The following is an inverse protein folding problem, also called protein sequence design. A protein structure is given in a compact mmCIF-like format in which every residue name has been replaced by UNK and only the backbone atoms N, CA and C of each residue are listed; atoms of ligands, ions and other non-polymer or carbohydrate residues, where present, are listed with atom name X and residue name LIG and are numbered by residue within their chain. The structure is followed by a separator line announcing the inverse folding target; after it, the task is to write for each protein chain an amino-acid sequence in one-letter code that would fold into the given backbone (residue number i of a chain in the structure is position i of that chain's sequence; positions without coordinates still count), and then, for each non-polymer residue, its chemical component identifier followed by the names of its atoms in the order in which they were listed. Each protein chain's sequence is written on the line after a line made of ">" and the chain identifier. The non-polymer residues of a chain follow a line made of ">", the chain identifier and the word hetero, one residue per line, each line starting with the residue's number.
data_IF_866423627654
#
_entry.id   IF_866423627654
#
_cell.length_a   1.000
_cell.length_b   1.000
_cell.length_c   1.000
_cell.angle_alpha   90.00
_cell.angle_beta   90.00
_cell.angle_gamma   90.00
#
_symmetry.space_group_name_H-M   'P 1'
#
loop_
_entity.id
_entity.type
_entity.pdbx_description
1 polymer ?
#
# COMPACT_ATOMS: atom_id res chain seq x y z
N UNK A 1 -36.58 -28.51 -8.60
CA UNK A 1 -35.06 -28.89 -9.18
C UNK A 1 -34.31 -27.83 -7.91
N UNK A 2 -33.81 -29.03 -6.88
CA UNK A 2 -33.27 -28.62 -5.93
C UNK A 2 -31.52 -28.17 -6.25
N UNK A 3 -31.54 -26.76 -5.23
CA UNK A 3 -30.04 -26.11 -5.43
C UNK A 3 -29.63 -25.56 -3.95
N UNK A 4 -30.21 -26.27 -2.42
CA UNK A 4 -30.01 -25.95 -1.94
C UNK A 4 -28.33 -25.35 -1.76
N UNK A 5 -27.62 -24.20 -1.61
CA UNK A 5 -26.61 -23.53 -1.20
C UNK A 5 -26.45 -23.63 0.36
N UNK A 6 -25.63 -24.66 1.23
CA UNK A 6 -24.93 -24.82 1.78
C UNK A 6 -24.47 -23.96 2.50
N UNK A 7 -25.18 -23.45 3.58
CA UNK A 7 -24.43 -22.29 4.67
C UNK A 7 -23.33 -23.50 4.83
N UNK A 8 -22.10 -22.72 4.86
CA UNK A 8 -20.81 -23.13 5.41
C UNK A 8 -21.16 -22.63 7.02
N UNK A 9 -21.60 -23.23 7.69
CA UNK A 9 -21.69 -23.57 9.31
C UNK A 9 -20.55 -23.32 9.49
N UNK A 10 -20.15 -22.34 9.53
CA UNK A 10 -18.74 -21.92 10.89
C UNK A 10 -19.19 -21.56 12.09
N UNK A 11 -19.07 -23.54 13.30
CA UNK A 11 -18.97 -22.86 14.29
C UNK A 11 -18.07 -21.63 14.73
N UNK A 12 -18.92 -20.64 15.34
CA UNK A 12 -18.29 -19.48 15.95
C UNK A 12 -17.25 -19.69 16.89
N UNK A 13 -16.39 -20.70 16.50
CA UNK A 13 -14.96 -20.82 17.18
C UNK A 13 -14.14 -19.39 17.42
N UNK A 14 -13.86 -19.14 18.69
CA UNK A 14 -13.64 -17.92 18.98
C UNK A 14 -12.40 -17.70 18.35
N UNK A 15 -11.97 -16.46 16.83
CA UNK A 15 -11.97 -15.71 16.37
C UNK A 15 -10.56 -15.17 17.48
N UNK A 16 -9.20 -15.84 17.19
CA UNK A 16 -8.11 -15.24 18.30
C UNK A 16 -8.18 -13.60 18.12
N UNK A 17 -7.21 -13.01 18.67
CA UNK A 17 -7.15 -11.51 19.22
C UNK A 17 -6.22 -11.36 17.58
N UNK A 18 -5.44 -12.07 17.59
CA UNK A 18 -4.18 -11.92 16.55
C UNK A 18 -4.88 -12.18 15.10
N UNK A 19 -5.73 -12.84 14.72
CA UNK A 19 -6.84 -13.62 13.61
C UNK A 19 -8.17 -11.66 13.83
N UNK A 20 -8.46 -11.29 14.39
CA UNK A 20 -8.89 -9.83 13.64
C UNK A 20 -8.23 -8.76 14.04
N UNK A 21 -6.91 -8.39 14.24
CA UNK A 21 -6.34 -7.68 13.94
C UNK A 21 -5.66 -7.89 12.89
N UNK A 22 -4.71 -9.08 12.33
CA UNK A 22 -4.45 -9.42 10.72
C UNK A 22 -5.46 -8.96 9.79
N UNK A 23 -6.91 -9.10 9.89
CA UNK A 23 -7.75 -9.44 9.07
C UNK A 23 -8.13 -7.68 9.20
N UNK A 24 -7.93 -6.67 10.01
CA UNK A 24 -7.80 -5.27 10.19
C UNK A 24 -6.97 -4.60 9.23
N UNK A 25 -5.79 -5.25 9.76
CA UNK A 25 -4.52 -4.63 9.16
C UNK A 25 -4.37 -5.11 8.01
N UNK A 26 -5.01 -6.31 7.53
CA UNK A 26 -5.11 -6.39 5.39
C UNK A 26 -6.54 -5.78 5.20
N UNK A 27 -7.26 -5.48 5.73
CA UNK A 27 -8.24 -4.54 5.37
C UNK A 27 -7.84 -3.33 5.01
N UNK A 28 -7.42 -2.69 5.91
CA UNK A 28 -6.54 -1.00 5.66
C UNK A 28 -5.72 -1.14 4.85
N UNK A 29 -4.88 -2.11 4.65
CA UNK A 29 -3.65 -2.61 3.52
C UNK A 29 -4.28 -2.35 1.85
N UNK A 30 -5.22 -3.32 1.86
CA UNK A 30 -6.35 -3.36 0.43
C UNK A 30 -6.83 -1.70 0.46
N UNK A 31 -7.67 -1.40 1.25
CA UNK A 31 -8.36 -0.05 1.17
C UNK A 31 -6.99 1.09 0.72
N UNK A 32 -5.85 1.38 1.46
CA UNK A 32 -5.28 2.22 0.81
C UNK A 32 -4.40 1.72 -0.50
N UNK A 33 -4.17 0.39 -0.91
CA UNK A 33 -3.35 0.34 -2.05
C UNK A 33 -4.32 0.52 -3.16
N UNK A 34 -5.49 0.78 -3.24
CA UNK A 34 -6.92 1.01 -4.02
C UNK A 34 -7.40 2.73 -4.24
N UNK A 35 -6.47 3.34 -3.34
CA UNK A 35 -7.16 4.62 -2.75
C UNK A 35 -6.85 5.73 -3.71
N UNK A 36 -5.33 5.32 -4.49
CA UNK A 36 -4.49 6.31 -5.08
C UNK A 36 -5.64 6.79 -6.56
N UNK A 37 -6.01 5.13 -7.19
CA UNK A 37 -5.83 4.78 -8.27
C UNK A 37 -5.48 4.82 -9.14
N UNK A 38 -5.46 4.64 -10.54
CA UNK A 38 -4.39 4.84 -11.95
C UNK A 38 -4.40 6.05 -12.36
N UNK A 39 -3.13 6.98 -12.19
CA UNK A 39 -2.75 7.76 -13.04
C UNK A 39 -2.23 7.14 -14.61
N UNK A 40 -2.00 6.43 -14.86
CA UNK A 40 -1.26 6.45 -16.32
C UNK A 40 0.10 6.63 -16.46
N UNK A 41 0.98 6.61 -15.27
CA UNK A 41 2.22 6.61 -15.16
C UNK A 41 2.50 5.66 -14.26
N UNK A 42 3.32 4.22 -15.24
CA UNK A 42 3.98 3.05 -14.47
C UNK A 42 4.19 3.32 -12.97
N UNK A 43 5.61 4.33 -12.91
CA UNK A 43 6.17 3.92 -12.50
C UNK A 43 5.63 4.92 -10.90
N UNK A 44 4.70 6.11 -10.89
CA UNK A 44 3.92 6.75 -10.16
C UNK A 44 3.28 5.77 -9.48
N UNK A 45 2.37 4.88 -10.44
CA UNK A 45 1.28 3.62 -9.91
C UNK A 45 2.00 2.68 -9.07
N UNK A 46 2.89 2.47 -9.84
CA UNK A 46 3.74 0.88 -9.08
C UNK A 46 4.09 1.64 -7.89
N UNK A 47 4.88 2.76 -7.47
CA UNK A 47 5.00 3.07 -6.08
C UNK A 47 3.97 3.83 -4.94
N UNK A 48 2.80 3.95 -5.22
CA UNK A 48 1.43 4.63 -5.04
C UNK A 48 0.93 3.11 -3.90
N UNK A 49 0.98 2.10 -5.36
CA UNK A 49 0.17 0.71 -4.62
C UNK A 49 1.49 0.35 -3.62
N UNK A 50 2.49 0.30 -3.65
CA UNK A 50 3.48 -0.58 -3.21
C UNK A 50 3.73 0.52 -1.75
N UNK A 51 4.06 1.01 -1.82
CA UNK A 51 4.03 2.22 -0.49
C UNK A 51 2.74 1.38 0.82
N UNK A 52 2.05 1.43 0.73
CA UNK A 52 0.72 1.02 1.26
C UNK A 52 1.19 -0.49 1.99
N UNK A 53 1.23 -1.43 0.57
CA UNK A 53 0.98 -2.80 0.45
C UNK A 53 2.55 -3.14 1.86
N UNK A 54 3.85 -2.25 1.61
CA UNK A 54 4.69 -2.13 2.15
C UNK A 54 4.41 -2.11 3.82
N UNK A 55 3.45 -0.82 4.11
CA UNK A 55 3.28 -0.48 5.38
C UNK A 55 2.27 -1.69 6.20
N UNK A 56 1.61 -2.03 4.86
CA UNK A 56 0.67 -3.23 5.51
C UNK A 56 1.54 -4.59 6.27
N UNK A 57 2.95 -4.84 5.58
CA UNK A 57 3.79 -6.13 5.99
C UNK A 57 4.20 -5.85 7.05
N UNK A 58 4.72 -3.74 7.85
CA UNK A 58 5.29 -4.07 8.94
C UNK A 58 4.10 -3.95 10.01
N UNK A 59 2.81 -4.15 9.87
CA UNK A 59 2.13 -3.86 10.45
C UNK A 59 1.56 -5.01 10.75
N UNK A 60 1.55 -6.20 9.85
CA UNK A 60 1.16 -7.62 10.63
C UNK A 60 2.69 -7.91 10.83
N UNK A 61 3.85 -7.38 10.60
CA UNK A 61 5.26 -8.15 11.67
C UNK A 61 5.07 -7.94 12.78
N UNK A 62 4.48 -6.57 12.86
CA UNK A 62 4.57 -6.00 14.67
C UNK A 62 3.30 -6.89 15.33
N UNK A 63 2.50 -7.58 14.61
CA UNK A 63 1.15 -8.28 15.03
C UNK A 63 2.18 -9.82 15.43
N UNK A 64 3.01 -10.35 14.91
CA UNK A 64 3.50 -12.22 15.18
C UNK A 64 4.75 -11.04 16.18
N UNK A 65 5.07 -10.28 16.48
CA UNK A 65 5.67 -9.67 17.90
C UNK A 65 4.72 -9.27 19.04
N UNK A 66 3.50 -9.29 19.12
CA UNK A 66 3.08 -9.37 19.78
C UNK A 66 2.29 -10.14 20.71
N UNK A 67 1.74 -10.98 19.34
CA UNK A 67 1.22 -12.46 19.45
C UNK A 67 2.45 -13.74 19.25
N UNK A 68 3.04 -13.51 19.12
CA UNK A 68 3.93 -15.22 18.48
C UNK A 68 4.60 -15.13 19.52
N UNK A 69 5.79 -16.12 19.80
CA UNK A 69 6.11 -16.82 20.86
C UNK A 69 7.54 -17.82 20.01
N UNK A 70 7.50 -17.98 18.96
CA UNK A 70 8.26 -18.69 17.95
C UNK A 70 9.50 -17.77 17.83
N UNK A 71 10.95 -17.86 18.35
CA UNK A 71 11.98 -16.81 18.13
C UNK A 71 12.55 -16.67 16.48
N UNK A 72 12.83 -17.89 15.75
CA UNK A 72 12.71 -17.78 14.32
C UNK A 72 11.71 -17.08 13.66
N UNK A 73 10.30 -17.17 14.23
CA UNK A 73 9.35 -16.15 12.95
C UNK A 73 9.74 -14.76 14.03
N UNK A 74 10.20 -14.49 14.86
CA UNK A 74 10.25 -13.31 16.03
C UNK A 74 11.29 -12.34 14.87
N UNK A 75 12.12 -12.82 15.07
CA UNK A 75 13.60 -12.49 14.08
C UNK A 75 13.26 -12.16 12.56
N UNK A 76 12.34 -13.30 11.96
CA UNK A 76 12.20 -12.96 10.68
C UNK A 76 11.36 -11.50 10.54
N UNK A 77 10.07 -11.24 11.71
CA UNK A 77 9.49 -10.16 12.02
C UNK A 77 10.33 -8.79 11.90
N UNK A 78 11.12 -9.08 13.01
CA UNK A 78 11.68 -8.01 12.83
C UNK A 78 12.54 -7.23 10.95
N UNK A 79 13.59 -8.25 10.81
CA UNK A 79 13.43 -8.44 9.26
C UNK A 79 13.34 -7.95 8.46
N UNK A 80 11.64 -7.81 8.29
CA UNK A 80 10.57 -7.41 7.51
C UNK A 80 10.63 -5.98 8.28
N UNK A 81 10.33 -5.47 9.53
CA UNK A 81 10.51 -4.46 9.86
C UNK A 81 11.32 -3.51 9.64
N UNK A 82 12.51 -4.04 9.85
CA UNK A 82 13.91 -3.18 9.40
C UNK A 82 13.68 -2.83 7.43
N UNK A 83 13.60 -4.18 7.34
CA UNK A 83 13.93 -4.09 5.63
C UNK A 83 12.79 -3.25 4.51
N UNK A 84 11.19 -3.41 4.51
CA UNK A 84 10.52 -3.21 4.59
C UNK A 84 10.41 -1.04 5.01
N UNK A 85 10.45 -1.08 6.06
CA UNK A 85 10.77 0.57 6.75
C UNK A 85 11.73 1.24 5.29
N UNK A 86 12.86 0.59 5.36
CA UNK A 86 13.99 1.69 4.31
C UNK A 86 13.04 1.17 2.85
N UNK A 87 12.64 0.77 2.48
CA UNK A 87 12.19 0.41 0.86
C UNK A 87 10.76 1.48 0.95
N UNK A 88 10.13 1.75 2.32
CA UNK A 88 9.19 2.60 2.28
C UNK A 88 9.50 3.86 2.13
N UNK A 89 10.92 4.56 2.56
CA UNK A 89 11.38 5.49 2.60
C UNK A 89 11.90 5.91 1.24
N UNK A 90 12.56 5.31 0.81
CA UNK A 90 12.84 5.02 -0.82
C UNK A 90 12.19 5.27 -2.26
N UNK A 91 11.01 4.45 -1.62
CA UNK A 91 9.92 4.59 -2.89
C UNK A 91 9.35 6.08 -2.55
N UNK A 92 9.09 6.24 -1.46
CA UNK A 92 8.36 8.08 -0.82
C UNK A 92 9.16 8.76 -1.43
N UNK A 93 10.36 8.64 -1.33
CA UNK A 93 11.57 9.61 -2.15
C UNK A 93 11.65 9.74 -3.78
N UNK A 94 11.55 8.86 -4.39
CA UNK A 94 11.25 8.66 -5.27
C UNK A 94 10.04 8.56 -6.50
N UNK A 95 8.69 8.24 -5.39
CA UNK A 95 7.35 9.04 -5.83
C UNK A 95 7.59 10.40 -5.90
N UNK A 96 7.87 11.11 -4.77
CA UNK A 96 7.80 12.30 -4.67
C UNK A 96 9.01 13.86 -5.46
N UNK A 97 10.35 12.72 -6.10
CA UNK A 97 10.89 13.43 -7.52
C UNK A 97 9.78 13.22 -8.29
N UNK A 98 9.19 12.18 -8.94
CA UNK A 98 8.91 11.96 -10.24
C UNK A 98 7.44 12.84 -10.16
N UNK A 99 6.87 13.00 -9.36
CA UNK A 99 5.56 13.94 -8.86
C UNK A 99 6.29 15.41 -9.23
N UNK A 100 6.94 15.43 -8.70
CA UNK A 100 8.42 17.20 -8.86
C UNK A 100 8.50 17.25 -10.46
N UNK A 101 8.83 16.06 -11.02
CA UNK A 101 9.47 16.32 -12.81
C UNK A 101 7.83 16.36 -13.71
N UNK A 102 7.32 15.85 -13.06
CA UNK A 102 6.00 15.69 -13.84
C UNK A 102 4.89 16.97 -13.59
N UNK A 103 4.90 17.74 -12.49
CA UNK A 103 4.98 19.02 -12.82
C UNK A 103 5.62 20.31 -13.54
N UNK A 104 7.06 20.23 -13.46
CA UNK A 104 7.73 21.07 -14.13
C UNK A 104 7.57 21.17 -15.45
N UNK A 105 7.22 19.52 -16.01
CA UNK A 105 7.35 19.49 -17.36
C UNK A 105 5.91 19.82 -18.01
N UNK A 106 4.94 19.95 -17.19
CA UNK A 106 3.91 20.84 -17.40
C UNK A 106 3.52 22.06 -17.30
N UNK A 107 4.14 22.82 -16.30
CA UNK A 107 4.61 24.39 -16.28
C UNK A 107 5.66 24.63 -17.18
N UNK A 108 6.46 23.97 -17.85
CA UNK A 108 7.45 24.24 -19.38
C UNK A 108 6.41 24.48 -20.53
N UNK A 109 5.38 23.63 -20.40
CA UNK A 109 4.92 23.02 -22.02
C UNK A 109 3.63 24.74 -21.74
N UNK A 110 2.99 25.53 -20.67
CA UNK A 110 2.52 26.47 -20.17
C UNK A 110 3.42 27.69 -20.41
N UNK A 111 3.75 28.08 -21.65
CA UNK A 111 4.14 29.66 -22.15
C UNK A 111 2.74 29.86 -22.77
N UNK A 112 1.65 30.73 -21.86
CA UNK A 112 0.69 30.96 -22.93
C UNK A 112 1.14 32.47 -23.84
N UNK A 113 0.87 32.18 -25.00
CA UNK A 113 0.68 33.11 -26.24
C UNK A 113 0.10 33.82 -25.92
N UNK A 114 0.90 35.20 -26.16
CA UNK A 114 0.59 36.83 -26.22
C UNK A 114 1.65 37.68 -27.27
N UNK A 115 1.99 37.32 -28.19
CA UNK A 115 2.80 38.25 -29.37
C UNK A 115 1.54 37.84 -30.47
N UNK A 116 0.57 39.27 -30.21
CA UNK A 116 -0.31 39.43 -30.83
C UNK A 116 0.22 40.05 -32.57
N UNK A 117 -0.22 39.37 -33.47
CA UNK A 117 0.33 40.16 -34.86
C UNK A 117 -0.64 41.16 -35.52
N UNK A 118 -0.22 41.79 -35.90
CA UNK A 118 -0.55 42.99 -36.93
C UNK A 118 -0.03 44.39 -36.58
N UNK A 119 -0.38 45.32 -38.15
CA UNK A 119 -0.89 44.77 -39.50
C UNK A 119 0.64 44.14 -40.30
#
# INVERSE_FOLDING_TARGET
>A
MSGAHTSHGASAAHTSAFQRDMDESMARMMQAMHSPGYAGQADQDFLAMMIPHHAGAVDMARLVLQHGRDPVTRQLAEEIIAGQTVEIQSMQRRLHTLQQRTAKGAEAEFPSLGGTRGP
#
